data_IF_881324914005
#
_entry.id   IF_881324914005
#
_cell.length_a   1.000
_cell.length_b   1.000
_cell.length_c   1.000
_cell.angle_alpha   90.00
_cell.angle_beta   90.00
_cell.angle_gamma   90.00
#
_symmetry.space_group_name_H-M   'P 1'
#
loop_
_entity.id
_entity.type
_entity.pdbx_description
1 polymer ?
#
# COMPACT_ATOMS: atom_id res chain seq x y z
N UNK A 1 45.35 47.17 26.85
CA UNK A 1 44.12 47.60 27.18
C UNK A 1 43.05 46.23 26.82
N UNK A 2 43.16 45.12 27.87
CA UNK A 2 41.29 45.36 28.46
C UNK A 2 40.86 43.98 27.30
N UNK A 3 40.90 42.77 28.02
CA UNK A 3 40.29 42.27 29.28
C UNK A 3 38.71 42.10 29.23
N UNK A 4 37.58 41.48 29.62
CA UNK A 4 37.29 40.22 30.26
C UNK A 4 36.05 39.74 30.63
N UNK A 5 35.89 38.31 30.56
CA UNK A 5 34.68 37.50 31.41
C UNK A 5 33.14 38.15 30.91
N UNK A 6 33.00 36.99 30.58
CA UNK A 6 32.12 35.34 31.29
C UNK A 6 30.81 36.22 31.91
N UNK A 7 29.78 35.93 31.50
CA UNK A 7 28.39 35.49 32.49
C UNK A 7 28.00 34.63 32.11
N UNK A 8 28.47 32.95 32.71
CA UNK A 8 27.53 32.07 33.51
C UNK A 8 26.33 32.57 34.05
N UNK A 9 25.44 32.19 33.89
CA UNK A 9 24.19 32.26 34.94
C UNK A 9 23.49 30.77 35.16
N UNK A 10 23.74 29.85 35.82
CA UNK A 10 23.18 28.52 35.87
C UNK A 10 21.61 28.92 36.89
N UNK A 11 20.58 27.90 36.32
CA UNK A 11 19.77 28.18 37.43
C UNK A 11 18.66 28.90 37.74
N UNK A 12 17.32 28.42 37.39
CA UNK A 12 16.32 28.01 37.87
C UNK A 12 15.01 27.75 36.84
N UNK A 13 14.17 26.42 37.57
CA UNK A 13 13.46 26.08 36.64
C UNK A 13 12.19 27.12 37.02
N UNK A 14 11.40 27.12 35.52
CA UNK A 14 10.15 27.53 35.32
C UNK A 14 9.85 26.40 34.71
N UNK A 15 9.04 25.50 35.63
CA UNK A 15 8.14 24.99 35.06
C UNK A 15 7.11 25.66 34.35
N UNK A 16 7.39 25.36 33.15
CA UNK A 16 5.59 25.93 32.36
C UNK A 16 5.53 24.40 32.08
N UNK A 17 4.05 24.52 32.24
CA UNK A 17 3.10 23.20 32.32
C UNK A 17 3.03 23.31 30.58
N UNK A 18 3.22 22.02 30.04
CA UNK A 18 2.24 21.37 28.77
C UNK A 18 1.04 22.22 28.08
N UNK A 19 1.37 23.04 27.26
CA UNK A 19 0.70 23.46 26.50
C UNK A 19 0.52 22.30 25.02
N UNK A 20 -0.01 21.24 24.83
CA UNK A 20 -0.36 20.24 23.88
C UNK A 20 -1.61 20.84 22.99
N UNK A 21 -1.57 21.24 21.66
CA UNK A 21 -2.16 20.85 20.43
C UNK A 21 -1.89 21.21 19.20
N UNK A 22 -2.99 20.66 18.55
CA UNK A 22 -3.23 20.42 17.17
C UNK A 22 -3.60 21.64 16.35
N UNK A 23 -2.32 21.87 15.07
CA UNK A 23 -3.09 23.03 14.15
C UNK A 23 -3.48 22.10 13.17
N UNK A 24 -4.99 22.27 12.58
CA UNK A 24 -5.21 21.89 11.83
C UNK A 24 -5.33 23.36 9.97
N UNK A 25 -4.50 22.84 8.77
CA UNK A 25 -4.44 24.15 7.90
C UNK A 25 -5.08 23.22 6.98
N UNK A 26 -6.25 23.87 6.05
CA UNK A 26 -6.79 23.78 5.08
C UNK A 26 -6.39 24.51 3.64
N UNK A 27 -6.42 23.83 2.25
CA UNK A 27 -6.64 24.72 0.75
C UNK A 27 -7.66 25.53 1.47
N UNK A 28 -7.86 26.64 0.69
CA UNK A 28 -8.93 27.52 0.58
C UNK A 28 -9.76 27.19 -0.73
N UNK A 29 -9.67 26.38 -1.32
CA UNK A 29 -10.06 26.10 -2.51
C UNK A 29 -11.72 26.04 -2.24
N UNK A 30 -13.15 26.55 -2.97
CA UNK A 30 -14.17 26.46 -2.86
C UNK A 30 -14.40 25.05 -2.40
N UNK A 31 -15.56 24.66 -1.87
CA UNK A 31 -16.22 23.68 -1.20
C UNK A 31 -16.86 22.39 -2.78
N UNK A 32 -15.88 21.15 -2.47
CA UNK A 32 -16.22 20.23 -3.68
C UNK A 32 -17.81 19.78 -3.30
N UNK A 33 -18.62 19.91 -4.31
CA UNK A 33 -19.86 19.99 -4.38
C UNK A 33 -20.57 18.81 -3.33
N UNK A 34 -20.55 18.92 -2.29
CA UNK A 34 -21.31 18.56 -1.10
C UNK A 34 -22.58 16.94 -1.55
N UNK A 35 -23.01 17.05 -2.52
CA UNK A 35 -23.78 16.46 -3.07
C UNK A 35 -23.16 14.97 -3.52
N UNK A 36 -22.78 13.83 -3.31
CA UNK A 36 -22.92 12.62 -3.79
C UNK A 36 -23.51 11.79 -4.66
N UNK A 37 -24.79 12.20 -4.41
CA UNK A 37 -26.18 11.97 -5.06
C UNK A 37 -26.58 11.88 -6.30
N UNK A 38 -26.03 13.19 -7.51
CA UNK A 38 -26.13 13.52 -8.42
C UNK A 38 -25.18 13.55 -9.38
N UNK A 39 -24.38 12.82 -10.15
CA UNK A 39 -23.92 12.98 -11.10
C UNK A 39 -23.98 14.16 -12.40
N UNK A 40 -25.04 14.98 -12.17
CA UNK A 40 -25.99 16.10 -13.23
C UNK A 40 -25.10 16.95 -12.75
N UNK A 41 -24.12 17.66 -11.46
CA UNK A 41 -23.83 19.07 -10.66
C UNK A 41 -22.97 19.13 -10.54
N UNK A 42 -21.67 17.44 -10.97
CA UNK A 42 -20.30 17.62 -10.83
C UNK A 42 -19.51 18.29 -12.23
N UNK A 43 -18.28 19.00 -12.04
CA UNK A 43 -17.85 19.02 -13.15
C UNK A 43 -17.27 18.15 -14.12
N UNK A 44 -16.60 19.14 -15.22
CA UNK A 44 -16.16 17.85 -15.90
C UNK A 44 -15.07 17.02 -15.28
N UNK A 45 -14.23 17.38 -14.57
CA UNK A 45 -13.13 16.97 -14.12
C UNK A 45 -13.80 16.12 -12.85
N UNK A 46 -14.09 16.38 -12.35
CA UNK A 46 -14.84 15.14 -10.94
C UNK A 46 -15.52 14.26 -11.21
N UNK A 47 -16.37 14.02 -12.57
CA UNK A 47 -17.06 13.07 -13.29
C UNK A 47 -15.60 12.43 -13.49
N UNK A 48 -14.83 12.80 -14.62
CA UNK A 48 -13.83 11.68 -14.50
C UNK A 48 -12.74 10.99 -13.43
N UNK A 49 -12.77 12.13 -12.69
CA UNK A 49 -12.01 11.26 -11.10
C UNK A 49 -13.14 10.35 -10.55
N UNK A 50 -14.30 10.72 -10.99
CA UNK A 50 -15.34 9.25 -10.37
C UNK A 50 -15.51 8.48 -11.28
N UNK A 51 -15.29 8.24 -12.69
CA UNK A 51 -14.94 7.17 -13.48
C UNK A 51 -13.64 6.50 -13.02
N UNK A 52 -12.66 6.80 -12.53
CA UNK A 52 -11.09 6.50 -12.89
C UNK A 52 -11.03 5.62 -11.07
N UNK A 53 -12.08 6.30 -10.67
CA UNK A 53 -12.58 5.87 -8.75
C UNK A 53 -12.64 4.32 -8.92
N UNK A 54 -14.25 4.24 -9.68
CA UNK A 54 -15.18 3.39 -10.18
C UNK A 54 -14.37 2.06 -10.47
N UNK A 55 -13.35 2.67 -11.56
CA UNK A 55 -12.29 1.68 -12.14
C UNK A 55 -11.46 0.84 -11.03
N UNK A 56 -10.91 1.79 -9.99
CA UNK A 56 -9.94 1.37 -9.22
C UNK A 56 -10.41 0.23 -7.97
N UNK A 57 -11.56 0.90 -7.68
CA UNK A 57 -12.56 -0.14 -7.20
C UNK A 57 -13.01 -1.83 -7.82
N UNK A 58 -13.09 -1.41 -8.97
CA UNK A 58 -13.29 -2.70 -9.77
C UNK A 58 -12.47 -3.94 -9.11
N UNK A 59 -10.80 -2.87 -9.70
CA UNK A 59 -9.50 -3.82 -9.58
C UNK A 59 -9.68 -4.11 -8.69
N UNK A 60 -9.36 -3.86 -7.35
CA UNK A 60 -9.61 -4.09 -5.77
C UNK A 60 -10.19 -5.28 -5.49
N UNK A 61 -11.13 -5.35 -6.01
CA UNK A 61 -12.69 -6.16 -5.86
C UNK A 61 -12.14 -7.52 -6.48
N UNK A 62 -11.55 -7.26 -7.49
CA UNK A 62 -10.92 -8.63 -8.66
C UNK A 62 -10.01 -9.65 -7.89
N UNK A 63 -9.12 -8.48 -7.44
CA UNK A 63 -7.98 -8.59 -6.63
C UNK A 63 -8.55 -9.82 -5.23
N UNK A 64 -9.77 -9.65 -4.76
CA UNK A 64 -10.38 -9.59 -3.90
C UNK A 64 -11.23 -11.04 -4.12
N UNK A 65 -10.97 -11.57 -5.28
CA UNK A 65 -11.69 -12.44 -6.04
C UNK A 65 -13.32 -12.09 -6.20
N UNK A 66 -13.72 -11.39 -5.54
CA UNK A 66 -15.20 -10.47 -5.90
C UNK A 66 -15.80 -9.96 -7.45
N UNK A 67 -15.54 -11.04 -8.50
CA UNK A 67 -15.59 -10.87 -9.78
C UNK A 67 -16.49 -10.26 -9.97
N UNK A 68 -17.95 -10.59 -9.94
CA UNK A 68 -19.23 -9.94 -9.12
C UNK A 68 -19.66 -8.33 -9.21
N UNK A 69 -19.01 -8.07 -7.89
CA UNK A 69 -19.04 -6.78 -7.45
C UNK A 69 -17.84 -5.81 -8.23
N UNK A 70 -16.49 -6.00 -8.98
CA UNK A 70 -16.10 -5.97 -9.99
C UNK A 70 -16.30 -5.37 -11.32
N UNK A 71 -17.15 -6.45 -12.00
CA UNK A 71 -18.29 -6.20 -12.74
C UNK A 71 -18.87 -4.97 -12.75
N UNK A 72 -19.50 -4.89 -11.52
CA UNK A 72 -20.58 -4.13 -11.75
C UNK A 72 -19.95 -2.70 -11.56
N UNK A 73 -18.48 -2.76 -10.47
CA UNK A 73 -17.43 -1.49 -10.69
C UNK A 73 -17.57 -0.99 -11.92
N UNK A 74 -16.69 -1.51 -12.66
CA UNK A 74 -16.59 -1.39 -14.23
C UNK A 74 -17.52 -0.90 -14.75
N UNK A 75 -18.39 -1.27 -15.10
CA UNK A 75 -20.03 -0.96 -15.65
C UNK A 75 -19.83 0.55 -15.39
N UNK A 76 -19.86 0.45 -13.75
CA UNK A 76 -20.29 2.09 -13.22
C UNK A 76 -19.53 3.02 -13.76
N UNK A 77 -17.85 2.22 -13.94
CA UNK A 77 -16.65 3.51 -14.66
C UNK A 77 -17.67 3.83 -16.05
N UNK A 78 -18.05 2.92 -16.76
CA UNK A 78 -18.09 2.87 -18.19
C UNK A 78 -20.32 3.92 -17.98
N UNK A 79 -20.49 3.42 -17.50
CA UNK A 79 -21.59 4.72 -17.45
C UNK A 79 -21.03 5.91 -17.03
N UNK A 80 -20.67 6.64 -16.78
CA UNK A 80 -19.76 7.73 -16.24
C UNK A 80 -18.81 8.07 -17.83
N UNK A 81 -17.95 7.41 -18.10
CA UNK A 81 -17.39 7.39 -19.21
C UNK A 81 -17.22 6.28 -20.19
N UNK A 82 -18.19 6.58 -21.12
CA UNK A 82 -18.69 5.34 -21.87
C UNK A 82 -16.88 5.02 -22.73
N UNK A 83 -15.88 6.08 -22.95
CA UNK A 83 -15.03 5.91 -23.64
C UNK A 83 -13.89 5.40 -23.16
N UNK A 84 -13.65 5.23 -21.63
CA UNK A 84 -12.62 4.52 -21.17
C UNK A 84 -12.12 3.50 -21.15
N UNK A 85 -11.29 3.57 -22.06
CA UNK A 85 -10.70 2.29 -22.54
C UNK A 85 -9.86 1.22 -21.49
N UNK A 86 -9.00 1.58 -20.63
CA UNK A 86 -8.89 0.97 -19.18
C UNK A 86 -10.06 0.29 -18.60
N UNK A 87 -11.57 0.59 -18.55
CA UNK A 87 -12.55 0.27 -17.95
C UNK A 87 -12.78 -0.67 -18.60
N UNK A 88 -13.28 -1.04 -19.82
CA UNK A 88 -13.49 -1.95 -20.94
C UNK A 88 -12.80 -2.81 -20.82
N UNK A 89 -10.99 -2.54 -20.63
CA UNK A 89 -10.10 -3.88 -20.56
C UNK A 89 -10.82 -4.64 -19.50
N UNK A 90 -10.56 -3.65 -18.24
CA UNK A 90 -10.78 -4.65 -17.36
C UNK A 90 -12.29 -4.71 -16.58
N UNK A 91 -13.07 -4.41 -17.37
CA UNK A 91 -14.44 -5.19 -17.47
C UNK A 91 -14.34 -6.65 -17.96
N UNK A 92 -13.45 -6.49 -19.50
CA UNK A 92 -14.04 -7.58 -20.05
C UNK A 92 -13.12 -9.03 -19.43
N UNK A 93 -11.99 -8.61 -19.03
CA UNK A 93 -11.05 -9.56 -17.42
C UNK A 93 -12.28 -9.87 -16.65
N UNK A 94 -12.45 -8.98 -15.66
CA UNK A 94 -13.74 -9.49 -14.84
C UNK A 94 -15.03 -10.41 -15.08
N UNK A 95 -15.04 -9.77 -16.40
CA UNK A 95 -16.29 -11.01 -17.02
C UNK A 95 -15.50 -12.49 -17.41
N UNK A 96 -14.59 -12.69 -17.92
CA UNK A 96 -14.16 -13.99 -17.68
C UNK A 96 -14.13 -14.62 -16.89
N UNK A 97 -13.34 -14.06 -15.48
CA UNK A 97 -13.07 -14.58 -14.37
C UNK A 97 -14.48 -14.65 -13.51
N UNK A 98 -16.11 -13.87 -14.27
CA UNK A 98 -17.37 -14.67 -13.78
C UNK A 98 -17.77 -15.47 -14.72
N UNK A 99 -17.01 -16.48 -15.35
CA UNK A 99 -17.55 -17.14 -16.32
C UNK A 99 -17.90 -16.87 -17.66
N UNK A 100 -18.22 -14.90 -17.82
CA UNK A 100 -19.19 -14.81 -19.07
C UNK A 100 -18.28 -14.47 -20.18
N UNK A 101 -17.70 -15.66 -20.95
CA UNK A 101 -16.75 -16.06 -21.60
C UNK A 101 -17.55 -14.89 -22.93
N UNK A 102 -18.80 -14.55 -23.30
CA UNK A 102 -19.34 -14.21 -24.12
C UNK A 102 -19.73 -12.72 -23.84
N UNK A 103 -19.95 -12.37 -22.64
CA UNK A 103 -19.51 -10.95 -22.24
C UNK A 103 -18.07 -10.49 -22.77
N UNK A 104 -16.99 -11.08 -21.80
CA UNK A 104 -15.61 -11.37 -22.00
C UNK A 104 -15.47 -10.86 -23.20
N UNK A 105 -15.34 -11.82 -24.51
CA UNK A 105 -15.18 -11.58 -26.08
C UNK A 105 -15.83 -9.76 -26.39
N UNK A 106 -17.20 -9.61 -25.96
CA UNK A 106 -18.07 -8.38 -26.49
C UNK A 106 -16.88 -7.38 -26.11
N UNK A 107 -16.76 -7.12 -24.80
CA UNK A 107 -16.12 -6.24 -24.29
C UNK A 107 -14.68 -5.80 -24.95
N UNK A 108 -13.96 -7.19 -24.98
CA UNK A 108 -12.56 -7.45 -25.37
C UNK A 108 -12.86 -6.77 -26.95
N UNK A 109 -13.43 -7.05 -27.77
CA UNK A 109 -13.46 -6.58 -29.04
C UNK A 109 -13.62 -4.93 -29.23
N UNK A 110 -14.85 -4.93 -28.25
CA UNK A 110 -15.08 -2.76 -28.30
C UNK A 110 -13.54 -2.41 -27.65
N UNK A 111 -12.85 -3.00 -26.95
CA UNK A 111 -11.45 -2.79 -26.36
C UNK A 111 -10.80 -2.15 -27.66
N UNK A 112 -10.30 -3.57 -28.43
CA UNK A 112 -9.53 -3.47 -29.51
C UNK A 112 -10.05 -3.08 -30.58
N UNK A 113 -11.21 -2.34 -31.18
CA UNK A 113 -12.00 -1.17 -31.56
C UNK A 113 -11.42 0.06 -31.16
N UNK A 114 -11.48 -0.12 -29.97
CA UNK A 114 -10.80 1.14 -29.45
C UNK A 114 -9.66 2.10 -30.29
N UNK A 115 -8.53 0.84 -29.42
CA UNK A 115 -6.94 0.76 -29.94
C UNK A 115 -6.68 -1.07 -29.41
N UNK A 116 -5.99 -1.42 -31.41
CA UNK A 116 -5.69 -2.88 -31.54
C UNK A 116 -4.84 -2.86 -31.20
N UNK A 117 -3.86 -2.17 -30.71
CA UNK A 117 -2.11 -2.22 -30.23
C UNK A 117 -1.94 -2.35 -28.60
N UNK A 118 -3.16 -2.75 -27.58
CA UNK A 118 -3.16 -3.07 -26.64
C UNK A 118 -2.56 -4.67 -26.66
N UNK A 119 -2.47 -5.05 -25.84
CA UNK A 119 -1.56 -6.36 -25.13
C UNK A 119 -2.62 -7.06 -24.32
N UNK A 120 -3.74 -6.50 -23.74
CA UNK A 120 -4.45 -6.78 -22.56
C UNK A 120 -5.84 -7.67 -23.19
N UNK A 121 -6.42 -7.20 -24.32
CA UNK A 121 -7.60 -7.52 -25.39
C UNK A 121 -7.19 -9.01 -25.54
N UNK A 122 -5.93 -9.08 -26.71
CA UNK A 122 -5.42 -9.92 -27.26
C UNK A 122 -5.06 -11.07 -26.29
N UNK A 123 -4.47 -10.87 -24.97
CA UNK A 123 -5.13 -12.07 -23.96
C UNK A 123 -5.60 -12.71 -23.67
N UNK A 124 -6.69 -11.70 -23.25
CA UNK A 124 -7.90 -12.49 -23.03
C UNK A 124 -8.74 -13.52 -23.96
N UNK A 125 -8.35 -12.36 -25.22
CA UNK A 125 -9.54 -13.94 -26.44
C UNK A 125 -8.49 -15.30 -26.81
N UNK A 126 -7.19 -14.71 -26.26
CA UNK A 126 -6.40 -16.10 -26.45
C UNK A 126 -6.73 -17.28 -25.04
N UNK A 127 -6.86 -16.35 -24.11
CA UNK A 127 -7.66 -17.31 -22.86
C UNK A 127 -8.51 -17.99 -23.10
N UNK A 128 -9.87 -17.03 -23.97
CA UNK A 128 -11.01 -17.77 -24.14
C UNK A 128 -10.83 -18.75 -25.25
N UNK A 129 -10.45 -18.43 -26.18
CA UNK A 129 -10.15 -19.65 -27.61
C UNK A 129 -9.30 -20.42 -26.78
N UNK A 130 -8.43 -20.69 -25.88
CA UNK A 130 -7.86 -22.21 -25.21
C UNK A 130 -8.89 -22.78 -24.17
N UNK A 131 -9.51 -22.06 -23.54
CA UNK A 131 -10.46 -22.54 -22.57
C UNK A 131 -11.73 -23.31 -23.77
N UNK A 132 -11.59 -23.18 -24.59
CA UNK A 132 -12.75 -23.76 -25.82
C UNK A 132 -11.89 -24.53 -26.39
N UNK A 133 -11.01 -24.91 -26.73
CA UNK A 133 -9.87 -25.99 -27.33
C UNK A 133 -9.49 -25.37 -28.80
N UNK A 134 -9.83 -24.35 -29.06
CA UNK A 134 -9.57 -23.27 -30.21
C UNK A 134 -8.13 -23.05 -30.39
N UNK A 135 -6.85 -23.68 -30.43
CA UNK A 135 -5.95 -23.83 -30.14
C UNK A 135 -4.98 -22.74 -31.39
N UNK A 136 -5.29 -23.31 -32.60
CA UNK A 136 -4.77 -21.83 -33.41
C UNK A 136 -5.11 -20.44 -33.33
N UNK A 137 -6.47 -20.33 -33.00
CA UNK A 137 -6.88 -18.86 -32.63
C UNK A 137 -5.81 -18.49 -31.29
N UNK A 138 -5.79 -19.18 -30.47
CA UNK A 138 -5.36 -18.93 -29.11
C UNK A 138 -3.94 -19.01 -29.19
N UNK A 139 -3.15 -19.22 -30.25
CA UNK A 139 -1.59 -18.69 -30.38
C UNK A 139 -2.00 -18.38 -30.69
N UNK A 140 -2.65 -17.45 -32.41
CA UNK A 140 -2.27 -16.31 -33.00
C UNK A 140 -3.11 -15.15 -32.25
N UNK A 141 -3.81 -15.31 -31.09
CA UNK A 141 -4.18 -13.99 -30.45
C UNK A 141 -2.74 -13.78 -29.21
N UNK A 142 -2.25 -14.62 -28.42
CA UNK A 142 -1.14 -14.30 -27.47
C UNK A 142 0.29 -14.26 -28.80
N UNK A 143 0.18 -14.60 -30.08
CA UNK A 143 1.18 -14.23 -30.82
C UNK A 143 0.84 -12.84 -31.02
N UNK A 144 -0.01 -12.16 -31.21
CA UNK A 144 -0.73 -10.91 -30.73
C UNK A 144 0.12 -9.62 -29.75
N UNK A 145 0.02 -10.28 -28.88
CA UNK A 145 0.94 -9.88 -27.59
C UNK A 145 2.34 -10.15 -27.96
N UNK A 146 2.80 -11.00 -27.88
CA UNK A 146 4.12 -11.08 -27.94
C UNK A 146 4.74 -10.46 -29.28
N UNK A 147 3.99 -9.56 -30.72
CA UNK A 147 4.50 -8.71 -31.23
C UNK A 147 4.57 -7.37 -30.31
N UNK A 148 3.89 -6.74 -29.62
CA UNK A 148 3.65 -6.08 -28.46
C UNK A 148 4.74 -6.08 -27.60
N UNK A 149 5.07 -6.92 -26.79
CA UNK A 149 5.74 -7.48 -25.82
C UNK A 149 6.31 -9.20 -25.92
N UNK A 150 7.51 -9.12 -26.34
CA UNK A 150 8.00 -10.55 -26.91
C UNK A 150 8.27 -10.98 -25.41
N UNK A 151 9.00 -10.15 -24.45
CA UNK A 151 9.42 -11.24 -23.45
C UNK A 151 7.67 -11.36 -22.36
N UNK A 152 6.56 -10.78 -22.35
CA UNK A 152 5.21 -11.24 -21.77
C UNK A 152 5.47 -12.96 -21.07
N UNK A 153 5.55 -13.35 -20.17
CA UNK A 153 5.95 -14.52 -20.03
C UNK A 153 4.78 -15.38 -19.57
N UNK A 154 3.47 -14.57 -19.29
CA UNK A 154 2.33 -15.20 -19.14
C UNK A 154 1.59 -15.92 -21.05
N UNK A 155 1.74 -14.99 -22.15
CA UNK A 155 1.76 -15.69 -23.51
C UNK A 155 2.73 -16.41 -23.75
N UNK A 156 4.14 -15.98 -23.45
CA UNK A 156 4.91 -17.29 -23.87
C UNK A 156 4.81 -19.22 -23.05
N UNK A 157 4.17 -18.89 -22.09
CA UNK A 157 4.01 -19.91 -20.99
C UNK A 157 2.68 -20.52 -21.86
N UNK A 158 1.58 -19.67 -21.72
CA UNK A 158 0.51 -20.41 -22.66
C UNK A 158 0.90 -20.97 -23.92
N UNK A 159 1.85 -19.97 -24.82
CA UNK A 159 1.54 -20.87 -26.06
C UNK A 159 2.54 -22.17 -25.98
N UNK A 160 3.55 -21.70 -25.16
CA UNK A 160 4.63 -23.27 -24.75
C UNK A 160 3.68 -24.23 -24.04
N UNK A 161 2.67 -24.61 -23.37
CA UNK A 161 1.51 -25.14 -22.74
C UNK A 161 0.97 -25.81 -24.07
N UNK A 162 0.34 -24.89 -25.11
CA UNK A 162 -0.41 -25.68 -26.14
C UNK A 162 0.58 -26.22 -27.23
N UNK A 163 1.87 -25.64 -27.60
CA UNK A 163 2.94 -26.49 -28.36
C UNK A 163 2.72 -27.96 -27.71
N UNK A 164 3.32 -28.22 -26.35
CA UNK A 164 3.51 -28.99 -25.69
C UNK A 164 2.59 -30.14 -26.07
N UNK A 165 1.38 -29.57 -25.60
CA UNK A 165 0.30 -30.42 -26.02
C UNK A 165 -0.18 -31.16 -27.38
N UNK A 166 0.27 -30.25 -28.15
CA UNK A 166 0.37 -30.64 -29.99
C UNK A 166 1.70 -31.14 -29.83
N UNK A 167 2.46 -31.22 -29.24
CA UNK A 167 4.18 -32.71 -29.06
C UNK A 167 4.45 -31.51 -30.14
N UNK A 168 4.33 -30.48 -30.32
CA UNK A 168 5.71 -29.35 -31.03
C UNK A 168 7.06 -29.38 -30.20
N UNK A 169 7.57 -29.65 -29.37
CA UNK A 169 8.65 -29.69 -28.59
C UNK A 169 9.60 -29.04 -28.52
N UNK A 170 10.21 -28.00 -29.67
CA UNK A 170 10.90 -26.92 -30.21
C UNK A 170 10.81 -26.39 -29.59
N UNK A 171 9.29 -25.93 -30.54
CA UNK A 171 8.42 -24.64 -30.03
C UNK A 171 7.89 -24.07 -28.42
N UNK A 172 7.86 -25.46 -27.87
CA UNK A 172 7.00 -25.15 -26.59
C UNK A 172 8.61 -25.21 -25.92
N UNK A 173 9.79 -25.81 -26.02
CA UNK A 173 10.74 -25.50 -25.21
C UNK A 173 11.58 -23.61 -25.54
N UNK A 174 11.45 -23.40 -26.73
CA UNK A 174 11.84 -21.80 -27.30
C UNK A 174 10.86 -20.77 -26.33
N UNK A 175 9.43 -21.68 -26.11
CA UNK A 175 8.41 -20.46 -25.44
C UNK A 175 8.73 -19.90 -24.23
N UNK A 176 8.97 -21.57 -23.81
CA UNK A 176 9.24 -21.52 -22.30
C UNK A 176 10.64 -20.94 -21.76
N UNK A 177 11.69 -21.19 -22.52
CA UNK A 177 12.94 -20.82 -22.71
C UNK A 177 12.60 -18.83 -22.43
N UNK A 178 12.09 -18.67 -23.16
CA UNK A 178 11.64 -17.12 -23.52
C UNK A 178 11.06 -16.77 -21.50
N UNK A 179 10.22 -17.67 -21.50
CA UNK A 179 9.39 -17.12 -20.01
C UNK A 179 10.41 -17.00 -19.07
N UNK A 180 11.39 -17.69 -19.10
CA UNK A 180 12.19 -18.01 -17.74
C UNK A 180 13.26 -17.30 -17.82
N UNK A 181 13.53 -16.72 -19.20
CA UNK A 181 14.90 -15.38 -19.23
C UNK A 181 13.81 -14.03 -18.77
N UNK A 182 12.60 -13.83 -19.30
CA UNK A 182 11.62 -12.27 -19.00
C UNK A 182 11.65 -12.81 -17.38
N UNK A 183 11.28 -14.14 -16.56
CA UNK A 183 10.92 -14.03 -15.08
C UNK A 183 11.72 -15.00 -14.32
N UNK A 184 12.70 -15.27 -14.04
CA UNK A 184 13.68 -16.07 -14.09
C UNK A 184 12.82 -17.33 -12.32
N UNK A 185 11.87 -16.54 -11.56
CA UNK A 185 11.05 -16.98 -10.68
C UNK A 185 10.13 -17.50 -11.14
N UNK A 186 9.71 -17.42 -12.15
CA UNK A 186 8.23 -18.59 -12.68
C UNK A 186 8.55 -19.67 -12.75
N UNK A 187 7.46 -20.28 -11.32
CA UNK A 187 7.90 -21.60 -11.14
C UNK A 187 6.90 -22.44 -12.16
N UNK A 188 5.84 -22.03 -12.78
CA UNK A 188 5.18 -22.35 -14.25
C UNK A 188 6.20 -22.55 -14.98
N UNK A 189 6.75 -21.23 -15.38
CA UNK A 189 7.88 -21.76 -16.42
C UNK A 189 8.99 -22.59 -16.02
N UNK A 190 9.89 -22.44 -15.14
CA UNK A 190 10.85 -23.20 -14.58
C UNK A 190 10.38 -24.75 -14.68
N UNK A 191 9.12 -25.15 -14.29
CA UNK A 191 8.27 -26.79 -14.12
C UNK A 191 8.02 -27.51 -15.37
N UNK A 192 7.57 -25.83 -16.31
CA UNK A 192 6.91 -26.54 -17.42
C UNK A 192 8.26 -27.26 -18.75
N UNK A 193 9.35 -26.10 -18.62
CA UNK A 193 10.47 -26.29 -19.38
C UNK A 193 11.42 -27.69 -18.89
N UNK A 194 11.06 -27.74 -17.12
CA UNK A 194 12.08 -28.94 -16.60
C UNK A 194 11.45 -30.50 -17.12
N UNK A 195 10.06 -30.50 -17.02
CA UNK A 195 9.53 -31.26 -16.96
C UNK A 195 9.68 -32.03 -18.74
N UNK A 196 9.61 -30.98 -19.89
CA UNK A 196 9.51 -31.00 -21.18
C UNK A 196 11.16 -31.50 -21.88
N UNK A 197 12.18 -30.74 -21.23
CA UNK A 197 13.25 -31.04 -21.19
C UNK A 197 13.85 -32.74 -20.92
N UNK A 198 13.08 -32.86 -19.81
CA UNK A 198 13.60 -34.27 -19.19
C UNK A 198 13.19 -35.52 -20.73
N UNK A 199 12.08 -34.94 -21.01
CA UNK A 199 11.23 -35.71 -22.00
C UNK A 199 11.91 -35.99 -23.38
N UNK A 200 12.74 -34.77 -23.41
CA UNK A 200 13.36 -35.03 -25.15
C UNK A 200 14.67 -34.81 -24.26
N UNK A 201 15.33 -35.50 -23.20
CA UNK A 201 16.59 -35.76 -23.24
C UNK A 201 17.76 -34.77 -22.57
N UNK A 202 17.29 -33.32 -22.40
CA UNK A 202 18.22 -32.50 -22.02
C UNK A 202 18.60 -32.56 -20.26
N UNK A 203 18.90 -33.63 -19.82
CA UNK A 203 18.83 -34.48 -18.55
C UNK A 203 19.19 -33.53 -17.42
N UNK A 204 20.76 -32.54 -17.69
CA UNK A 204 21.63 -31.55 -16.91
C UNK A 204 20.85 -30.62 -17.05
N UNK A 205 20.50 -29.77 -17.94
CA UNK A 205 19.61 -28.36 -17.89
C UNK A 205 17.76 -28.80 -16.86
N UNK A 206 17.32 -29.60 -17.41
CA UNK A 206 16.12 -30.39 -16.40
C UNK A 206 16.35 -30.19 -15.38
N UNK A 207 17.75 -30.77 -14.63
CA UNK A 207 17.77 -31.07 -13.09
C UNK A 207 18.31 -29.99 -12.35
N UNK A 208 18.64 -29.04 -13.20
CA UNK A 208 19.10 -27.72 -12.77
C UNK A 208 17.21 -26.75 -12.81
N UNK A 209 16.74 -26.40 -13.52
CA UNK A 209 15.48 -26.05 -13.56
C UNK A 209 14.49 -26.61 -12.50
N UNK A 210 14.51 -28.01 -12.28
CA UNK A 210 14.04 -28.63 -11.68
C UNK A 210 13.99 -28.25 -9.89
N UNK A 211 15.57 -28.15 -9.69
CA UNK A 211 15.79 -27.71 -8.45
C UNK A 211 15.31 -26.46 -7.92
N UNK A 212 15.42 -25.30 -9.01
CA UNK A 212 15.06 -24.03 -9.15
C UNK A 212 13.75 -23.93 -8.47
N UNK A 213 13.23 -24.76 -9.43
CA UNK A 213 11.43 -24.93 -8.98
C UNK A 213 11.34 -25.29 -7.65
N UNK A 214 11.92 -26.18 -7.18
CA UNK A 214 11.74 -26.71 -5.65
C UNK A 214 12.33 -25.65 -4.79
N UNK A 215 13.61 -25.09 -4.70
CA UNK A 215 13.84 -24.44 -3.67
C UNK A 215 12.93 -22.79 -3.73
N UNK A 216 12.16 -22.23 -5.07
CA UNK A 216 11.42 -21.33 -4.82
C UNK A 216 9.75 -21.87 -4.53
N UNK A 217 9.44 -22.89 -4.58
CA UNK A 217 8.74 -23.16 -3.58
C UNK A 217 8.61 -23.51 -2.50
N UNK A 218 9.15 -24.02 -2.16
CA UNK A 218 10.09 -24.28 -0.34
C UNK A 218 10.30 -23.06 0.13
N UNK A 219 10.81 -21.89 -0.56
CA UNK A 219 11.17 -20.60 0.07
C UNK A 219 9.60 -19.59 -0.15
N UNK A 220 8.96 -20.29 -0.77
CA UNK A 220 7.60 -19.33 -1.39
C UNK A 220 7.79 -18.08 -1.72
N UNK A 221 9.30 -18.20 -2.44
CA UNK A 221 9.63 -17.01 -3.38
C UNK A 221 9.19 -16.78 -5.07
N UNK A 222 8.60 -17.67 -5.61
CA UNK A 222 8.39 -18.13 -6.93
C UNK A 222 6.73 -17.38 -7.20
N UNK A 223 7.10 -16.72 -8.68
CA UNK A 223 5.68 -17.04 -8.99
C UNK A 223 4.86 -17.86 -9.85
N UNK A 224 3.47 -17.89 -10.08
CA UNK A 224 3.08 -18.90 -10.61
C UNK A 224 2.13 -18.25 -11.97
N UNK A 225 1.46 -18.77 -12.57
CA UNK A 225 0.69 -18.25 -13.39
C UNK A 225 -0.27 -19.40 -13.54
N UNK A 226 -1.39 -19.28 -12.91
CA UNK A 226 -2.53 -20.52 -13.47
C UNK A 226 -3.93 -19.83 -13.68
N UNK A 227 -5.01 -20.15 -13.45
CA UNK A 227 -6.45 -20.04 -13.56
C UNK A 227 -7.27 -18.73 -12.88
N UNK A 228 -5.82 -18.77 -11.65
CA UNK A 228 -6.61 -17.61 -10.55
C UNK A 228 -6.37 -15.85 -10.86
N UNK A 229 -7.10 -15.06 -11.05
CA UNK A 229 -6.64 -13.63 -11.40
C UNK A 229 -5.37 -13.31 -10.96
N UNK A 230 -4.65 -13.66 -9.51
CA UNK A 230 -4.21 -13.02 -8.85
C UNK A 230 -2.53 -13.37 -9.53
N UNK A 231 -2.89 -14.82 -10.17
CA UNK A 231 -1.65 -15.25 -10.91
C UNK A 231 -1.32 -15.16 -11.95
N UNK A 232 -2.60 -14.01 -12.72
CA UNK A 232 -2.46 -13.00 -14.42
C UNK A 232 -2.52 -11.78 -14.16
N UNK A 233 -2.48 -11.10 -12.41
CA UNK A 233 -3.38 -10.22 -12.50
C UNK A 233 -2.03 -8.36 -13.60
N UNK A 234 -1.16 -9.30 -13.99
CA UNK A 234 -0.28 -8.31 -15.01
C UNK A 234 -1.12 -7.12 -15.65
N UNK A 235 -2.08 -8.05 -16.09
CA UNK A 235 -3.01 -7.12 -17.41
C UNK A 235 -4.39 -6.57 -17.19
N UNK A 236 -4.72 -6.04 -15.50
CA UNK A 236 -5.69 -5.47 -14.79
C UNK A 236 -4.76 -4.67 -14.67
N UNK A 237 -5.07 -3.53 -14.74
CA UNK A 237 -4.88 -2.07 -14.52
C UNK A 237 -5.57 -0.82 -13.72
N UNK A 238 -4.79 -0.59 -12.17
CA UNK A 238 -5.40 0.68 -11.39
C UNK A 238 -4.70 1.71 -12.08
N UNK A 239 -5.26 2.86 -11.90
CA UNK A 239 -4.45 3.83 -12.33
C UNK A 239 -4.79 5.42 -11.41
N UNK A 240 -3.33 5.11 -10.27
CA UNK A 240 -3.62 6.37 -9.52
C UNK A 240 -3.49 7.66 -10.33
N UNK A 241 -4.11 8.82 -9.97
CA UNK A 241 -4.33 9.98 -10.21
C UNK A 241 -2.61 10.74 -9.72
N UNK A 242 -1.44 10.32 -9.97
CA UNK A 242 -0.28 11.10 -10.35
C UNK A 242 -0.02 12.53 -10.21
N UNK A 243 -0.74 12.78 -11.20
CA UNK A 243 -0.22 13.71 -11.93
C UNK A 243 -0.02 13.54 -12.97
N UNK A 244 0.07 13.33 -13.75
CA UNK A 244 1.18 12.71 -15.05
C UNK A 244 0.34 12.29 -16.21
N UNK A 245 -1.25 11.41 -15.86
CA UNK A 245 -1.43 11.26 -16.68
C UNK A 245 -2.56 11.97 -17.24
N UNK A 246 -2.26 13.06 -18.01
CA UNK A 246 -2.69 13.81 -18.92
C UNK A 246 -4.50 14.21 -18.78
N UNK A 247 -5.51 13.09 -18.69
CA UNK A 247 -6.65 13.02 -18.63
C UNK A 247 -6.91 13.27 -17.24
N UNK A 248 -6.32 12.77 -16.10
CA UNK A 248 -6.69 13.17 -14.61
C UNK A 248 -5.76 14.50 -13.93
N UNK A 249 -4.75 15.17 -14.91
CA UNK A 249 -4.17 16.43 -14.12
C UNK A 249 -5.58 17.16 -14.77
N UNK A 250 -6.09 18.42 -13.72
CA UNK A 250 -6.92 19.46 -13.86
C UNK A 250 -5.96 20.49 -13.64
N UNK A 251 -5.43 20.69 -15.13
CA UNK A 251 -4.11 22.13 -15.27
C UNK A 251 -4.70 23.55 -14.86
N UNK A 252 -5.81 23.40 -14.29
CA UNK A 252 -6.30 24.83 -14.06
C UNK A 252 -5.29 24.51 -11.89
N UNK A 253 -4.08 25.79 -12.25
CA UNK A 253 -3.87 25.65 -11.07
C UNK A 253 -4.80 26.52 -9.64
N UNK A 254 -5.81 25.71 -8.93
CA UNK A 254 -6.24 26.97 -8.42
C UNK A 254 -5.11 27.92 -7.33
N UNK A 255 -6.20 28.74 -7.13
CA UNK A 255 -4.98 29.65 -5.94
C UNK A 255 -5.02 28.53 -4.56
N UNK A 256 -3.89 28.21 -4.65
CA UNK A 256 -3.59 27.31 -2.89
C UNK A 256 -3.73 28.29 -1.82
N UNK A 257 -4.60 28.78 -1.53
CA UNK A 257 -4.48 29.71 -0.05
C UNK A 257 -4.90 28.41 0.99
N UNK A 258 -3.43 28.28 1.86
CA UNK A 258 -3.92 27.69 3.32
C UNK A 258 -4.74 28.49 4.24
N UNK A 259 -5.87 28.18 4.64
CA UNK A 259 -6.34 29.03 5.83
C UNK A 259 -6.31 28.13 7.31
N UNK A 260 -6.46 28.63 8.32
CA UNK A 260 -6.64 28.56 9.87
C UNK A 260 -8.23 28.06 9.59
N UNK A 261 -8.20 26.32 10.16
CA UNK A 261 -9.02 25.66 10.49
C UNK A 261 -9.51 25.08 11.99
N UNK A 262 -8.27 25.55 12.54
CA UNK A 262 -8.04 24.86 13.90
C UNK A 262 -9.25 25.07 14.57
N UNK A 263 -9.57 26.78 15.11
CA UNK A 263 -10.99 26.88 15.90
C UNK A 263 -12.28 26.83 15.12
N UNK A 264 -12.33 26.19 14.36
CA UNK A 264 -13.57 25.98 13.39
C UNK A 264 -14.12 23.99 13.95
N UNK A 265 -12.53 23.67 13.52
CA UNK A 265 -12.76 21.89 13.48
C UNK A 265 -12.03 21.43 14.88
N UNK A 266 -11.22 22.09 15.86
CA UNK A 266 -10.88 21.38 16.78
C UNK A 266 -11.52 21.71 18.00
N UNK A 267 -11.55 20.71 18.67
CA UNK A 267 -11.96 21.14 20.18
C UNK A 267 -11.36 21.80 21.06
N UNK A 268 -11.80 23.21 22.01
CA UNK A 268 -10.86 23.73 22.24
C UNK A 268 -9.51 23.58 23.07
N UNK A 269 -9.73 22.61 24.03
CA UNK A 269 -8.87 21.82 24.68
C UNK A 269 -7.44 21.12 24.39
N UNK A 270 -7.86 20.91 22.86
CA UNK A 270 -6.89 20.01 21.84
C UNK A 270 -6.48 21.46 21.06
N UNK A 271 -6.36 22.67 21.03
CA UNK A 271 -5.65 23.19 20.05
C UNK A 271 -4.58 24.43 20.76
N UNK A 272 -3.50 24.18 19.64
CA UNK A 272 -2.53 25.55 20.24
C UNK A 272 -2.70 26.48 21.00
N UNK A 273 -2.24 27.18 22.37
CA UNK A 273 -2.74 28.19 22.99
C UNK A 273 -1.43 29.29 22.91
N UNK A 274 -0.47 29.45 22.13
CA UNK A 274 0.68 30.09 21.63
C UNK A 274 0.46 31.68 21.91
N UNK A 275 1.08 32.39 22.02
CA UNK A 275 0.96 33.97 21.77
C UNK A 275 0.98 34.64 20.32
N UNK A 276 0.49 34.49 19.55
CA UNK A 276 0.24 35.17 18.27
C UNK A 276 1.03 36.01 17.64
N UNK A 277 1.78 35.92 17.19
CA UNK A 277 3.24 37.39 16.92
C UNK A 277 2.05 38.66 16.03
N UNK A 278 2.00 39.29 16.10
CA UNK A 278 1.38 40.58 15.23
C UNK A 278 2.30 40.33 13.48
N UNK A 279 1.79 40.19 12.59
CA UNK A 279 1.87 40.21 11.82
C UNK A 279 3.14 39.25 10.67
N UNK A 280 3.39 38.02 11.85
CA UNK A 280 3.85 36.87 11.26
C UNK A 280 2.87 35.91 10.31
N UNK A 281 3.09 35.13 9.60
CA UNK A 281 2.31 34.14 8.91
C UNK A 281 1.85 33.18 9.89
N UNK A 282 0.74 32.28 9.76
CA UNK A 282 0.76 30.98 10.17
C UNK A 282 1.73 30.26 10.68
N UNK A 283 2.42 29.95 9.64
CA UNK A 283 2.85 28.62 9.52
C UNK A 283 4.64 28.93 10.60
N UNK A 284 4.90 30.43 10.20
CA UNK A 284 6.15 31.01 11.35
C UNK A 284 5.44 31.26 12.57
N UNK A 285 3.97 31.28 13.03
CA UNK A 285 4.10 31.25 14.51
C UNK A 285 3.32 29.74 15.08
N UNK A 286 3.13 28.93 14.55
CA UNK A 286 2.65 27.45 14.44
C UNK A 286 3.96 27.19 14.99
N UNK A 287 5.20 27.25 14.45
CA UNK A 287 6.51 26.56 14.69
C UNK A 287 6.80 27.15 16.06
N UNK A 288 6.99 28.37 16.42
CA UNK A 288 7.09 29.15 17.50
C UNK A 288 6.11 29.33 18.64
N UNK A 289 4.63 28.97 18.12
CA UNK A 289 3.74 28.58 19.42
C UNK A 289 3.58 27.12 19.75
N UNK A 290 4.37 26.26 19.34
CA UNK A 290 4.73 25.00 19.91
C UNK A 290 6.39 24.68 20.04
N UNK A 291 6.31 24.91 21.25
CA UNK A 291 7.66 23.96 21.83
C UNK A 291 6.95 22.66 22.67
N UNK A 292 5.89 22.30 21.83
CA UNK A 292 4.93 21.10 21.94
C UNK A 292 5.84 20.62 20.95
N UNK A 293 6.85 19.52 21.41
CA UNK A 293 7.09 18.32 20.34
C UNK A 293 5.82 17.51 20.47
N UNK A 294 5.29 17.24 19.32
CA UNK A 294 4.05 16.53 19.05
C UNK A 294 5.15 15.71 18.24
N UNK A 295 6.08 14.39 18.38
CA UNK A 295 6.38 13.37 17.38
C UNK A 295 5.98 12.99 16.62
N UNK A 296 4.36 12.25 17.01
CA UNK A 296 3.71 11.57 16.17
C UNK A 296 2.26 11.69 15.95
N UNK A 297 1.65 11.62 15.03
CA UNK A 297 0.08 12.12 14.73
C UNK A 297 -0.20 10.91 13.62
N UNK A 298 -1.37 10.22 14.09
CA UNK A 298 -1.63 9.13 13.07
C UNK A 298 -2.81 9.63 12.59
N UNK A 299 -3.00 9.45 11.44
CA UNK A 299 -4.42 9.28 10.37
C UNK A 299 -5.10 8.02 10.13
N UNK A 300 -5.81 7.89 10.67
CA UNK A 300 -6.72 5.80 10.33
C UNK A 300 -8.02 6.13 10.81
N UNK A 301 -8.74 5.91 9.93
CA UNK A 301 -10.50 5.06 9.97
C UNK A 301 -10.65 3.87 10.84
N UNK A 302 -10.54 4.29 12.33
CA UNK A 302 -10.76 3.61 13.72
C UNK A 302 -11.66 3.31 13.77
N UNK A 303 -12.65 3.46 13.59
CA UNK A 303 -14.34 3.17 13.53
C UNK A 303 -15.13 2.73 12.26
N UNK A 304 -14.51 2.79 11.28
CA UNK A 304 -14.69 1.91 9.99
C UNK A 304 -15.86 2.94 9.23
N UNK A 305 -16.14 4.06 9.17
CA UNK A 305 -16.91 5.20 8.81
C UNK A 305 -16.37 5.71 7.42
N UNK A 306 -15.01 5.81 6.90
CA UNK A 306 -14.38 5.93 5.85
C UNK A 306 -14.11 7.10 6.39
N UNK A 307 -14.47 7.67 7.73
CA UNK A 307 -13.63 9.52 7.63
C UNK A 307 -11.98 9.12 8.24
N UNK A 308 -11.10 9.58 7.98
CA UNK A 308 -10.52 9.55 8.72
C UNK A 308 -9.46 10.37 10.24
N UNK A 309 -9.87 9.86 10.77
CA UNK A 309 -9.52 9.83 12.76
C UNK A 309 -8.22 10.21 13.03
N UNK A 310 -8.43 11.05 14.01
CA UNK A 310 -6.91 11.74 14.44
C UNK A 310 -6.47 10.18 15.83
N UNK A 311 -5.57 10.02 16.59
CA UNK A 311 -4.59 9.44 17.02
C UNK A 311 -3.23 10.64 17.71
N UNK A 312 -3.53 11.49 18.24
CA UNK A 312 -2.43 12.60 18.94
C UNK A 312 -1.49 11.78 19.90
N UNK A 313 -0.25 10.84 19.17
CA UNK A 313 -0.17 10.17 20.09
C UNK A 313 0.98 11.18 21.35
N UNK A 314 1.02 12.59 21.18
CA UNK A 314 2.05 13.22 21.89
C UNK A 314 1.43 12.95 23.39
N UNK A 315 2.16 13.99 24.49
CA UNK A 315 1.89 13.72 25.80
C UNK A 315 0.47 13.26 26.46
N UNK A 316 -0.41 13.65 25.83
CA UNK A 316 -1.92 13.41 26.21
C UNK A 316 -2.63 11.98 25.67
N UNK A 317 -1.71 11.40 24.68
CA UNK A 317 -2.47 10.29 23.65
C UNK A 317 -3.88 10.28 23.55
N UNK A 318 -4.52 10.80 22.34
CA UNK A 318 -5.84 10.99 22.39
C UNK A 318 -6.45 10.78 21.16
N UNK A 319 -7.52 10.21 21.28
CA UNK A 319 -8.33 9.20 19.78
C UNK A 319 -9.00 10.88 19.42
N UNK A 320 -9.28 11.16 18.64
CA UNK A 320 -10.42 12.14 18.42
C UNK A 320 -10.99 11.56 16.73
N UNK A 321 -12.60 11.20 16.72
CA UNK A 321 -13.19 11.12 15.56
C UNK A 321 -13.53 11.79 14.59
N UNK A 322 -13.66 11.54 13.88
CA UNK A 322 -13.83 12.72 12.63
C UNK A 322 -15.30 12.60 12.15
N UNK A 323 -16.47 13.21 13.02
CA UNK A 323 -17.46 13.32 11.90
C UNK A 323 -17.87 13.96 10.85
N UNK A 324 -17.56 13.67 9.31
CA UNK A 324 -17.59 15.04 8.39
C UNK A 324 -16.74 16.00 8.72
N UNK A 325 -15.54 16.33 9.15
CA UNK A 325 -14.41 17.21 9.27
C UNK A 325 -14.48 17.75 10.91
N UNK A 326 -15.37 17.33 11.47
CA UNK A 326 -15.45 17.67 13.03
C UNK A 326 -15.22 16.88 13.76
N UNK A 327 -14.38 17.46 14.49
CA UNK A 327 -13.51 16.39 15.63
C UNK A 327 -13.80 16.02 16.97
N UNK A 328 -14.31 14.97 17.35
CA UNK A 328 -14.74 14.67 18.85
C UNK A 328 -13.72 13.96 19.36
N UNK A 329 -13.00 14.54 20.91
CA UNK A 329 -12.85 13.73 21.73
C UNK A 329 -13.03 12.42 21.97
N UNK A 330 -12.44 11.38 21.96
CA UNK A 330 -13.06 9.84 22.19
C UNK A 330 -12.23 9.22 23.17
N UNK A 331 -11.24 10.26 23.75
CA UNK A 331 -9.93 8.69 24.36
C UNK A 331 -10.85 8.85 25.65
N UNK A 332 -11.51 9.05 26.35
CA UNK A 332 -12.32 8.32 27.56
C UNK A 332 -13.17 7.01 27.15
N UNK A 333 -13.04 5.82 27.51
CA UNK A 333 -13.36 5.08 27.20
C UNK A 333 -12.84 3.66 25.99
N UNK A 334 -11.83 4.16 25.45
CA UNK A 334 -11.26 3.62 23.99
C UNK A 334 -10.48 2.55 24.52
N UNK A 335 -9.99 2.57 25.83
CA UNK A 335 -8.85 1.38 26.23
C UNK A 335 -8.05 2.05 26.30
N UNK A 336 -7.31 3.10 25.32
CA UNK A 336 -5.88 2.93 25.22
C UNK A 336 -5.13 3.82 26.62
N UNK A 337 -4.47 3.40 26.70
CA UNK A 337 -3.63 3.23 28.94
C UNK A 337 -3.10 4.39 28.46
N UNK A 338 -3.96 5.71 28.84
CA UNK A 338 -3.81 7.12 29.36
C UNK A 338 -2.86 6.99 30.84
N UNK A 339 -1.77 6.36 30.48
CA UNK A 339 -0.73 6.91 32.21
C UNK A 339 0.52 7.42 31.83
N UNK A 340 0.57 8.64 32.44
CA UNK A 340 1.39 9.83 32.60
C UNK A 340 1.94 10.47 31.37
N UNK A 341 2.50 11.89 31.71
CA UNK A 341 2.86 12.60 30.50
C UNK A 341 4.21 11.51 30.18
N UNK A 342 4.08 10.90 29.13
CA UNK A 342 5.57 10.06 28.30
C UNK A 342 5.23 10.66 27.00
N UNK A 343 6.03 11.09 26.61
CA UNK A 343 6.91 11.49 25.20
C UNK A 343 6.82 9.89 24.03
N UNK A 344 6.31 10.28 23.27
CA UNK A 344 6.33 8.84 22.24
C UNK A 344 6.69 9.43 21.22
N UNK A 345 7.37 8.73 20.51
CA UNK A 345 8.19 9.38 19.45
C UNK A 345 7.71 8.89 18.07
N UNK A 346 6.80 7.77 18.08
CA UNK A 346 6.27 7.38 16.55
C UNK A 346 5.31 6.58 16.91
N UNK A 347 3.98 6.48 15.91
CA UNK A 347 2.83 5.70 15.92
C UNK A 347 2.39 5.58 15.03
N UNK A 348 2.10 4.51 14.17
CA UNK A 348 1.95 3.78 13.20
C UNK A 348 0.35 2.68 13.06
N UNK A 349 -0.28 3.08 12.53
CA UNK A 349 -1.97 2.16 12.03
C UNK A 349 -1.71 1.15 11.23
N UNK A 350 -2.17 0.24 11.17
CA UNK A 350 -2.09 -1.17 10.47
C UNK A 350 -2.68 -2.10 10.67
N UNK A 351 -3.82 -3.20 10.14
CA UNK A 351 -4.70 -3.81 10.07
C UNK A 351 -3.43 -5.26 10.31
N UNK A 352 -2.96 -5.61 11.58
CA UNK A 352 -1.89 -6.52 11.58
C UNK A 352 -2.54 -7.92 11.39
N UNK A 353 -3.63 -8.03 12.15
CA UNK A 353 -4.43 -9.33 12.49
C UNK A 353 -5.68 -9.48 10.98
N UNK A 354 -5.61 -9.00 9.60
CA UNK A 354 -6.38 -9.05 8.75
C UNK A 354 -7.56 -9.05 8.84
N UNK A 355 -8.58 -8.13 10.36
CA UNK A 355 -9.93 -8.37 11.05
C UNK A 355 -10.84 -7.54 10.25
N UNK A 356 -10.12 -6.32 9.43
CA UNK A 356 -10.63 -5.24 8.82
C UNK A 356 -10.45 -4.48 9.33
N UNK A 357 -9.94 -4.38 10.83
CA UNK A 357 -10.34 -3.18 11.80
C UNK A 357 -8.26 -2.44 11.77
N UNK A 358 -8.25 -1.01 12.13
CA UNK A 358 -6.57 -0.70 11.59
C UNK A 358 -6.62 -0.58 13.34
N UNK A 359 -5.30 -1.91 14.10
CA UNK A 359 -4.87 -1.51 15.28
C UNK A 359 -4.04 -0.74 15.11
N UNK A 360 -3.05 -0.15 16.02
CA UNK A 360 -2.17 0.97 16.78
C UNK A 360 -0.91 -0.03 17.27
N UNK A 361 0.51 0.65 16.46
CA UNK A 361 1.51 0.55 17.35
C UNK A 361 2.45 1.35 17.64
N UNK A 362 2.55 1.48 18.78
CA UNK A 362 3.33 3.11 19.61
C UNK A 362 4.45 2.63 20.14
N UNK A 363 5.68 3.75 20.04
CA UNK A 363 7.05 3.82 20.43
C UNK A 363 6.92 4.71 21.77
N UNK A 364 7.25 4.53 23.10
CA UNK A 364 7.15 5.47 24.08
C UNK A 364 9.00 5.45 24.40
N UNK A 365 8.88 6.95 24.86
CA UNK A 365 10.53 7.01 25.65
C UNK A 365 10.74 6.68 26.62
N UNK A 366 9.91 6.59 27.76
CA UNK A 366 10.30 7.26 28.75
C UNK A 366 9.81 6.00 29.86
N UNK A 367 9.72 4.90 29.26
CA UNK A 367 9.99 3.49 29.73
C UNK A 367 10.25 2.59 28.75
N UNK A 368 10.74 2.84 27.80
CA UNK A 368 11.31 2.28 26.55
C UNK A 368 10.22 0.96 26.21
N UNK A 369 9.16 1.46 26.03
CA UNK A 369 7.79 0.17 26.26
C UNK A 369 7.34 0.41 24.35
N UNK A 370 7.67 -0.54 23.91
CA UNK A 370 6.63 -0.93 22.66
C UNK A 370 5.08 -1.04 23.04
N UNK A 371 4.40 -0.37 22.30
CA UNK A 371 3.24 -0.75 22.84
C UNK A 371 1.80 -1.28 21.73
N UNK A 372 1.52 -2.28 21.01
CA UNK A 372 0.87 -3.09 20.53
C UNK A 372 -0.94 -2.78 20.55
N UNK A 373 -1.56 -2.02 20.18
CA UNK A 373 -3.46 -2.05 20.76
C UNK A 373 -3.47 -2.84 19.50
N UNK A 374 -4.78 -3.65 19.93
CA UNK A 374 -5.58 -4.64 18.61
C UNK A 374 -6.72 -3.62 19.13
N UNK A 375 -7.78 -3.02 17.86
CA UNK A 375 -8.89 -2.45 17.63
C UNK A 375 -9.82 -3.95 18.03
N UNK A 376 -10.60 -3.55 19.03
CA UNK A 376 -11.64 -4.80 19.63
C UNK A 376 -12.90 -4.21 18.58
N UNK A 377 -12.66 -3.10 17.88
CA UNK A 377 -14.03 -2.24 17.45
C UNK A 377 -14.82 -2.01 18.15
N UNK A 378 -15.57 -0.83 17.33
CA UNK A 378 -16.58 0.08 18.08
C UNK A 378 -15.99 1.07 18.93
N UNK A 379 -14.80 1.54 18.50
CA UNK A 379 -13.60 2.26 19.21
C UNK A 379 -13.22 2.04 20.18
N UNK A 380 -12.99 0.72 20.62
CA UNK A 380 -12.25 0.12 21.80
C UNK A 380 -10.74 -0.39 21.10
N UNK A 381 -9.70 -0.42 22.18
CA UNK A 381 -8.74 -0.93 22.04
C UNK A 381 -8.14 -1.59 23.39
N UNK A 382 -8.00 -2.97 22.93
CA UNK A 382 -6.91 -3.79 24.01
C UNK A 382 -5.18 -3.76 23.49
N UNK A 383 -4.47 -3.74 24.75
CA UNK A 383 -2.88 -3.43 24.88
C UNK A 383 -2.72 -4.86 24.78
N UNK A 384 -2.23 -5.52 23.72
CA UNK A 384 -1.76 -7.10 23.37
C UNK A 384 -0.26 -7.12 23.20
N UNK A 385 0.43 -6.44 23.72
CA UNK A 385 1.95 -6.09 23.61
C UNK A 385 2.37 -7.54 24.40
N UNK A 386 2.11 -7.94 25.83
CA UNK A 386 2.70 -9.05 26.28
C UNK A 386 2.27 -10.45 25.68
N UNK A 387 1.13 -10.74 24.93
CA UNK A 387 0.19 -11.71 24.13
C UNK A 387 1.36 -12.08 22.61
N UNK A 388 1.41 -10.32 22.66
CA UNK A 388 1.98 -10.75 20.75
C UNK A 388 3.45 -11.27 21.04
N UNK A 389 4.25 -10.78 22.19
CA UNK A 389 5.61 -11.00 22.05
C UNK A 389 6.76 -10.30 21.35
N UNK A 390 6.22 -9.49 20.96
CA UNK A 390 7.07 -8.39 20.81
C UNK A 390 8.15 -7.84 22.23
N UNK A 391 8.97 -7.87 21.91
CA UNK A 391 9.91 -7.11 23.29
C UNK A 391 11.35 -6.93 22.78
N UNK A 392 11.45 -5.78 23.22
CA UNK A 392 13.04 -5.23 22.86
C UNK A 392 13.94 -5.13 23.78
N UNK A 393 15.21 -5.59 23.65
CA UNK A 393 16.13 -4.60 24.97
C UNK A 393 16.32 -3.24 24.81
N UNK A 394 16.05 -2.94 25.97
CA UNK A 394 16.21 -1.68 26.41
C UNK A 394 17.40 -1.01 26.07
N UNK A 395 17.43 0.48 24.89
CA UNK A 395 18.56 0.73 24.69
C UNK A 395 19.10 1.83 25.58
N UNK A 396 20.50 1.44 26.03
CA UNK A 396 20.55 2.99 26.57
C UNK A 396 21.05 3.92 26.10
N UNK A 397 19.79 4.78 25.59
CA UNK A 397 20.29 6.14 25.97
C UNK A 397 20.15 6.70 24.56
N UNK A 398 19.28 6.07 23.58
CA UNK A 398 18.94 6.48 22.43
C UNK A 398 18.07 5.79 22.04
N UNK A 399 16.64 7.19 21.06
CA UNK A 399 15.20 6.24 21.26
C UNK A 399 15.09 6.03 19.84
N UNK A 400 14.10 4.73 19.55
CA UNK A 400 13.37 4.81 18.20
C UNK A 400 12.76 5.99 17.87
N UNK A 401 12.93 6.33 16.61
CA UNK A 401 11.79 7.27 16.26
C UNK A 401 10.96 7.01 14.75
N UNK A 402 11.06 5.92 14.48
CA UNK A 402 10.71 5.95 13.47
C UNK A 402 9.88 4.01 13.42
N UNK A 403 8.83 3.83 13.13
CA UNK A 403 7.94 2.48 13.02
C UNK A 403 7.43 2.39 11.11
N UNK A 404 7.19 1.43 10.72
CA UNK A 404 6.01 0.87 9.83
C UNK A 404 5.52 -0.60 9.71
N UNK A 405 4.17 0.09 9.79
CA UNK A 405 3.67 -1.76 9.29
C UNK A 405 4.22 -2.14 7.81
N UNK A 406 4.61 -3.58 7.61
CA UNK A 406 5.15 -3.63 5.91
C UNK A 406 4.85 -5.41 5.95
N UNK A 407 4.75 -6.18 4.95
CA UNK A 407 4.53 -7.05 4.77
C UNK A 407 5.51 -7.82 3.67
N UNK A 408 6.81 -8.05 4.80
CA UNK A 408 8.12 -8.00 4.23
C UNK A 408 8.27 -9.13 3.41
N UNK A 409 7.41 -10.41 3.91
CA UNK A 409 7.62 -11.67 2.68
C UNK A 409 6.61 -12.01 2.21
N UNK A 410 5.49 -11.11 2.02
CA UNK A 410 4.51 -11.20 0.89
C UNK A 410 2.99 -12.40 1.47
N UNK A 411 3.36 -12.82 2.94
CA UNK A 411 2.94 -13.65 3.44
C UNK A 411 1.13 -13.43 3.71
N UNK A 412 0.91 -11.76 3.31
CA UNK A 412 -0.51 -11.33 3.57
C UNK A 412 -0.45 -10.50 4.96
N UNK A 413 0.61 -10.99 6.18
CA UNK A 413 0.68 -10.12 7.45
C UNK A 413 1.36 -8.98 7.63
N UNK A 414 0.36 -7.96 8.30
CA UNK A 414 1.34 -7.53 8.69
C UNK A 414 2.97 -7.43 9.39
N UNK A 415 4.27 -7.31 9.07
CA UNK A 415 5.19 -7.01 9.88
C UNK A 415 5.66 -5.52 10.52
N UNK A 416 6.26 -5.69 11.51
CA UNK A 416 6.62 -4.41 12.06
C UNK A 416 8.38 -3.92 12.19
N UNK A 417 8.37 -2.80 11.01
CA UNK A 417 9.62 -2.63 11.00
C UNK A 417 9.93 -1.44 11.80
N UNK A 418 11.20 -1.45 12.67
CA UNK A 418 11.68 -0.50 13.95
C UNK A 418 12.99 0.00 13.11
N UNK A 419 12.86 1.11 13.22
CA UNK A 419 14.53 2.21 13.07
C UNK A 419 14.51 3.11 13.96
N UNK A 420 16.23 2.68 14.42
CA UNK A 420 16.44 3.51 15.88
C UNK A 420 18.12 2.69 16.20
N UNK A 421 18.48 2.53 16.90
CA UNK A 421 20.20 2.95 17.26
C UNK A 421 20.41 1.13 16.78
N UNK A 422 19.66 0.43 16.85
CA UNK A 422 19.63 -0.86 16.45
C UNK A 422 18.10 -1.01 15.57
N UNK A 423 18.41 -0.84 14.14
CA UNK A 423 17.21 -1.42 13.68
C UNK A 423 16.79 -2.74 14.39
N UNK A 424 15.06 -3.50 13.92
CA UNK A 424 14.47 -4.06 14.60
C UNK A 424 13.88 -4.66 13.44
N UNK A 425 13.17 -6.11 13.41
CA UNK A 425 12.32 -6.11 12.35
C UNK A 425 11.61 -7.59 13.06
N UNK A 426 10.26 -7.30 12.98
CA UNK A 426 9.69 -8.33 13.85
C UNK A 426 8.62 -8.96 12.81
N UNK A 427 8.65 -10.21 12.61
CA UNK A 427 7.96 -10.91 11.31
C UNK A 427 6.68 -11.26 11.83
N UNK A 428 5.45 -10.91 11.56
CA UNK A 428 4.14 -11.76 12.10
C UNK A 428 3.99 -13.07 11.15
N UNK A 429 3.49 -13.32 12.50
CA UNK A 429 3.23 -15.66 12.29
C UNK A 429 1.95 -15.72 11.64
N UNK A 430 0.74 -15.03 11.93
CA UNK A 430 -0.48 -15.06 11.21
C UNK A 430 -1.03 -15.32 12.57
N UNK A 431 -0.64 -15.48 13.45
CA UNK A 431 -1.31 -16.01 14.49
C UNK A 431 -1.69 -15.04 16.36
N UNK A 432 -1.02 -13.57 15.49
CA UNK A 432 -1.52 -12.39 16.88
C UNK A 432 0.35 -12.17 17.48
N UNK A 433 1.05 -13.42 17.05
CA UNK A 433 2.41 -13.20 17.61
C UNK A 433 3.70 -12.65 16.53
N UNK A 434 4.73 -11.93 17.20
CA UNK A 434 5.46 -11.57 16.49
C UNK A 434 7.11 -12.41 16.98
N UNK A 435 7.61 -12.49 15.75
CA UNK A 435 9.24 -13.33 15.77
C UNK A 435 10.18 -12.37 15.73
N UNK A 436 11.23 -11.82 16.25
CA UNK A 436 12.51 -11.22 15.82
C UNK A 436 12.87 -11.84 14.89
N UNK A 437 13.35 -11.50 13.28
CA UNK A 437 13.88 -12.32 12.48
C UNK A 437 15.13 -10.95 12.17
N UNK A 438 15.40 -9.97 12.78
CA UNK A 438 16.37 -8.82 12.59
C UNK A 438 17.80 -9.57 12.28
N UNK A 439 18.70 -10.39 13.30
CA UNK A 439 19.62 -11.11 12.72
C UNK A 439 19.72 -11.88 11.48
N UNK A 440 18.52 -12.64 11.25
CA UNK A 440 17.99 -13.97 10.14
C UNK A 440 18.03 -12.64 8.90
N UNK A 441 17.33 -11.45 9.02
CA UNK A 441 16.96 -10.79 8.20
C UNK A 441 18.72 -9.71 7.69
N UNK A 442 19.19 -9.48 8.19
CA UNK A 442 20.68 -9.26 8.38
C UNK A 442 20.26 -7.10 8.49
N UNK A 443 19.31 -6.66 9.07
CA UNK A 443 18.76 -5.77 9.42
C UNK A 443 19.53 -4.92 10.54
N UNK A 444 20.14 -6.02 11.54
CA UNK A 444 20.98 -5.19 12.72
C UNK A 444 21.93 -4.45 12.60
N UNK A 445 22.22 -3.59 11.83
CA UNK A 445 23.33 -2.64 11.45
C UNK A 445 23.68 -1.54 12.86
N UNK A 446 24.30 -1.55 13.63
CA UNK A 446 24.91 -0.86 13.96
C UNK A 446 24.99 0.17 13.48
N UNK A 447 24.31 1.39 13.09
CA UNK A 447 24.80 2.33 12.21
C UNK A 447 24.66 3.71 12.80
N UNK A 448 25.83 4.71 12.56
CA UNK A 448 25.95 6.05 12.66
C UNK A 448 24.47 6.86 13.06
N UNK A 449 23.41 5.81 12.98
CA UNK A 449 22.03 6.44 12.52
C UNK A 449 21.20 6.41 13.84
N UNK A 450 21.92 7.25 15.00
CA UNK A 450 21.38 7.54 16.36
C UNK A 450 19.50 7.98 15.98
N UNK A 451 19.52 8.52 14.52
CA UNK A 451 18.58 9.74 14.35
C UNK A 451 17.44 8.98 13.16
N UNK A 452 17.67 7.88 12.49
CA UNK A 452 16.68 7.73 11.46
C UNK A 452 15.05 7.74 11.91
N UNK A 453 14.97 8.91 10.41
CA UNK A 453 13.93 9.94 10.35
C UNK A 453 12.45 9.48 10.24
N UNK A 454 12.44 8.43 9.19
CA UNK A 454 12.05 7.57 8.31
C UNK A 454 11.88 6.66 7.53
N UNK A 455 10.98 5.61 7.28
CA UNK A 455 10.99 4.22 6.64
C UNK A 455 9.94 4.43 5.51
N UNK A 456 10.82 4.30 4.80
CA UNK A 456 9.98 4.13 3.36
C UNK A 456 9.85 2.74 2.78
N UNK A 457 8.94 1.57 3.06
CA UNK A 457 9.12 0.52 2.66
C UNK A 457 8.23 0.56 0.94
N UNK A 458 8.81 -0.08 0.12
CA UNK A 458 8.19 0.49 -1.18
C UNK A 458 9.23 -1.15 -2.66
N UNK A 459 8.49 -1.82 -3.28
CA UNK A 459 9.56 -2.51 -4.57
C UNK A 459 9.52 -1.27 -5.41
N UNK A 460 10.94 -0.57 -4.90
CA UNK A 460 11.54 0.15 -6.01
C UNK A 460 11.73 -0.08 -7.39
N UNK A 461 11.97 -1.15 -7.42
CA UNK A 461 12.62 -1.85 -8.84
C UNK A 461 11.57 -2.48 -9.74
N UNK A 462 10.68 -3.19 -8.60
CA UNK A 462 9.01 -4.15 -9.81
C UNK A 462 9.37 -5.30 -9.97
N UNK A 463 10.27 -6.09 -8.50
CA UNK A 463 10.41 -7.45 -8.69
C UNK A 463 10.21 -8.01 -7.39
N UNK A 464 9.22 -7.57 -6.91
CA UNK A 464 8.28 -7.99 -5.76
C UNK A 464 8.70 -8.56 -4.76
N UNK A 465 9.61 -7.79 -3.91
CA UNK A 465 10.46 -7.49 -2.90
C UNK A 465 10.04 -6.32 -2.48
N UNK A 466 10.40 -6.19 -1.03
CA UNK A 466 9.87 -4.99 -0.71
C UNK A 466 11.74 -4.65 -0.08
N UNK A 467 11.89 -3.55 -0.66
CA UNK A 467 12.78 -2.45 -0.39
C UNK A 467 12.59 -1.41 1.18
N UNK A 468 13.58 -1.21 1.59
CA UNK A 468 13.31 -0.35 2.40
C UNK A 468 13.83 0.83 2.84
N UNK A 469 13.80 1.58 2.14
CA UNK A 469 14.82 3.24 1.97
C UNK A 469 14.55 4.10 4.19
N UNK A 470 15.48 3.87 4.84
CA UNK A 470 16.11 4.45 5.77
C UNK A 470 16.23 5.87 5.53
N UNK A 471 16.33 7.11 6.12
CA UNK A 471 16.66 8.14 6.21
C UNK A 471 16.77 8.69 7.47
N UNK A 472 18.25 9.10 7.89
CA UNK A 472 18.74 9.60 8.76
C UNK A 472 18.66 10.61 9.73
#
# INVERSE_FOLDING_TARGET
MKSSAICVIFLVLLVSCAFVGAELIKPSAAPPSTNPGTLSAQSAFERREAAYRANNIGVALLEQYKAKDAVDSFTRALEIKPDLLIARINLSIALYYLPDANGAKRETQKALNQDPNKPQPHYILGLIARAQNQFDEAIAEFQSVLKIDPDDAGSNINVGQIFSQQKKYVEAIAAFRRSVEAEPYNETALYNLGILLTRTGNRIEAQRLLRKFQEFKESGAGTTIGTNYLEGGHYAEAVVSTGIEQELVDHNTPDVLFTDATEKFLPKDTRATGIRRKGASRFESAIQETNARSEAIVLFDYDGDGDLDIFDASRSQRLLRNDGGKFTDVTTGSGLSITGSQDCFTAVAGDYDNDGKPDLFVARFADNRFILYHNDGNGHFSDVTNRSGIRVPSPKGAPYRSAAFVDVDHDGDLDIFIAGPTNILFRNNGNGTFTDITAAAKVSARNSFSSASAIIPTDYDNRRDVDLFLLP
#
